data_IF_211778762396
#
_entry.id   IF_211778762396
#
_cell.length_a   1.000
_cell.length_b   1.000
_cell.length_c   1.000
_cell.angle_alpha   90.00
_cell.angle_beta   90.00
_cell.angle_gamma   90.00
#
_symmetry.space_group_name_H-M   'P 1'
#
loop_
_entity.id
_entity.type
_entity.pdbx_description
1 polymer ?
#
# COMPACT_ATOMS: atom_id res chain seq x y z
N UNK A 1 -20.32 -12.16 2.36
CA UNK A 1 -20.46 -11.39 1.71
C UNK A 1 -19.59 -9.84 2.49
N UNK A 2 -19.37 -9.16 1.39
CA UNK A 2 -18.13 -8.16 2.48
C UNK A 2 -19.16 -7.36 2.99
N UNK A 3 -18.62 -6.83 4.61
CA UNK A 3 -19.56 -5.66 5.51
C UNK A 3 -18.48 -4.56 4.69
N UNK A 4 -18.84 -3.38 4.64
CA UNK A 4 -18.99 -1.88 4.66
C UNK A 4 -19.80 -1.06 5.55
N UNK A 5 -19.90 -0.31 6.37
CA UNK A 5 -19.99 0.68 7.21
C UNK A 5 -20.08 2.47 6.93
N UNK A 6 -20.85 3.00 6.64
CA UNK A 6 -20.66 4.38 7.21
C UNK A 6 -20.06 4.97 8.50
N UNK A 7 -19.29 5.79 8.80
CA UNK A 7 -18.83 6.31 9.48
C UNK A 7 -19.09 7.83 9.66
N UNK A 8 -18.55 8.61 11.15
CA UNK A 8 -18.67 10.31 11.12
C UNK A 8 -17.00 10.01 11.50
N UNK A 9 -16.84 10.82 10.07
CA UNK A 9 -15.38 10.94 9.77
C UNK A 9 -14.65 12.42 11.15
N UNK A 10 -13.24 12.57 11.25
CA UNK A 10 -12.84 13.45 11.56
C UNK A 10 -12.18 13.98 10.35
N UNK A 11 -12.61 15.34 9.55
CA UNK A 11 -12.19 15.85 8.12
C UNK A 11 -11.35 16.96 8.64
N UNK A 12 -10.47 17.66 8.02
CA UNK A 12 -9.68 19.25 7.73
C UNK A 12 -11.24 19.95 7.17
N UNK A 13 -11.28 21.16 8.19
CA UNK A 13 -12.43 21.98 7.70
C UNK A 13 -11.33 22.62 6.37
N UNK A 14 -12.82 23.33 5.64
CA UNK A 14 -12.40 23.77 4.12
C UNK A 14 -11.22 24.69 3.87
N UNK A 15 -10.98 25.59 4.73
CA UNK A 15 -9.67 26.39 5.09
C UNK A 15 -8.64 25.54 5.10
N UNK A 16 -8.25 24.07 5.56
CA UNK A 16 -7.33 23.89 5.69
C UNK A 16 -6.77 22.55 4.79
N UNK A 17 -7.81 22.04 3.90
CA UNK A 17 -7.94 20.52 2.96
C UNK A 17 -7.35 20.82 2.38
N UNK A 18 -6.50 21.91 1.53
CA UNK A 18 -5.74 21.72 0.01
C UNK A 18 -4.37 21.51 1.12
N UNK A 19 -4.07 21.80 2.13
CA UNK A 19 -2.69 21.65 3.27
C UNK A 19 -2.74 20.25 4.01
N UNK A 20 -3.84 19.82 3.88
CA UNK A 20 -3.49 19.10 5.39
C UNK A 20 -3.06 17.86 5.22
N UNK A 21 -3.77 17.14 4.63
CA UNK A 21 -3.43 15.81 4.14
C UNK A 21 -1.96 15.54 3.57
N UNK A 22 -1.24 14.52 3.86
CA UNK A 22 0.45 14.03 3.76
C UNK A 22 0.34 12.75 2.92
N UNK A 23 1.71 12.79 2.50
CA UNK A 23 1.86 11.31 1.92
C UNK A 23 2.34 10.58 3.04
N UNK A 24 2.66 9.27 2.88
CA UNK A 24 3.83 8.38 4.17
C UNK A 24 4.43 9.51 4.49
N UNK A 25 5.04 9.41 5.69
CA UNK A 25 6.06 10.29 6.35
C UNK A 25 7.73 9.44 5.27
N UNK A 26 7.41 8.74 5.09
CA UNK A 26 8.24 8.16 4.53
C UNK A 26 8.93 8.27 3.04
N UNK A 27 7.92 8.80 2.20
CA UNK A 27 8.04 9.55 1.22
C UNK A 27 8.90 10.37 1.08
N UNK A 28 9.28 11.03 2.32
CA UNK A 28 9.88 11.98 2.47
C UNK A 28 11.51 12.03 3.10
N UNK A 29 12.70 12.73 2.03
CA UNK A 29 14.14 13.15 2.65
C UNK A 29 13.62 13.60 3.89
N UNK A 30 14.58 13.74 5.13
CA UNK A 30 14.85 14.03 6.30
C UNK A 30 14.54 15.55 6.18
N UNK A 31 14.74 16.13 4.70
CA UNK A 31 15.34 17.88 4.52
C UNK A 31 13.92 18.01 3.82
N UNK A 32 13.02 17.48 2.76
CA UNK A 32 11.84 17.51 2.37
C UNK A 32 11.00 17.78 3.84
N UNK A 33 11.10 16.42 4.31
CA UNK A 33 10.05 16.92 5.75
C UNK A 33 10.12 18.09 6.42
N UNK A 34 11.60 18.36 7.16
CA UNK A 34 12.35 19.77 7.56
C UNK A 34 10.85 20.79 6.88
N UNK A 35 11.28 21.51 5.51
CA UNK A 35 10.68 21.85 4.67
C UNK A 35 9.58 21.94 4.48
N UNK A 36 8.58 20.67 4.59
CA UNK A 36 7.07 21.02 4.75
C UNK A 36 6.62 20.99 5.72
N UNK A 37 7.23 20.71 7.31
CA UNK A 37 6.89 20.97 8.18
C UNK A 37 7.09 22.76 8.63
N UNK A 38 7.90 23.36 8.12
CA UNK A 38 8.30 24.75 8.41
C UNK A 38 7.03 25.23 7.66
N UNK A 39 6.66 24.86 6.66
CA UNK A 39 5.97 26.12 5.55
C UNK A 39 4.31 25.11 6.07
N UNK A 40 4.30 23.94 6.56
CA UNK A 40 2.87 23.69 7.12
C UNK A 40 2.99 23.21 8.25
N UNK A 41 2.69 23.88 9.34
CA UNK A 41 3.16 23.11 10.68
C UNK A 41 1.29 22.33 11.14
N UNK A 42 0.52 22.66 10.44
CA UNK A 42 -0.59 22.26 10.68
C UNK A 42 -1.26 21.22 9.83
N UNK A 43 -0.36 20.74 8.68
CA UNK A 43 -0.64 19.44 7.91
C UNK A 43 -0.44 18.00 9.58
N UNK A 44 -1.09 16.98 8.77
CA UNK A 44 -1.48 15.68 8.97
C UNK A 44 0.21 15.17 8.86
N UNK A 45 1.01 15.24 8.49
CA UNK A 45 2.45 15.37 8.43
C UNK A 45 3.07 15.55 10.18
N UNK A 46 2.67 16.59 10.52
CA UNK A 46 2.97 17.19 11.69
C UNK A 46 2.52 16.13 13.40
N UNK A 47 1.85 15.79 12.95
CA UNK A 47 0.83 14.77 13.75
C UNK A 47 1.70 13.63 13.96
N UNK A 48 2.23 13.10 12.86
CA UNK A 48 3.06 11.84 12.16
C UNK A 48 3.86 11.61 12.62
N UNK A 49 5.00 13.16 12.52
CA UNK A 49 6.51 13.66 12.80
C UNK A 49 6.74 13.18 14.54
N UNK A 50 5.89 13.30 15.66
CA UNK A 50 5.36 13.14 16.83
C UNK A 50 6.49 11.84 17.00
N UNK A 51 5.69 11.04 16.08
CA UNK A 51 6.14 9.39 16.14
C UNK A 51 7.83 9.34 16.31
N UNK A 52 8.43 10.39 15.77
CA UNK A 52 9.52 10.07 15.27
C UNK A 52 10.84 10.81 15.73
N UNK A 53 10.54 11.97 16.12
CA UNK A 53 11.78 13.15 16.64
C UNK A 53 11.15 14.38 17.55
N UNK A 54 9.99 14.15 18.58
CA UNK A 54 9.88 14.63 19.56
C UNK A 54 10.87 13.77 20.40
N UNK A 55 11.83 14.06 20.96
CA UNK A 55 13.27 13.52 22.02
C UNK A 55 13.62 11.77 21.95
N UNK A 56 14.56 11.98 21.45
CA UNK A 56 15.32 10.18 21.63
C UNK A 56 15.20 9.81 23.05
N UNK A 57 14.37 10.90 24.10
CA UNK A 57 14.53 10.86 25.68
C UNK A 57 13.08 10.12 26.34
N UNK A 58 11.61 10.69 24.89
CA UNK A 58 10.28 9.86 25.49
C UNK A 58 10.28 8.06 25.06
N UNK A 59 9.83 7.62 26.19
CA UNK A 59 9.32 6.52 26.07
C UNK A 59 8.16 6.96 24.67
N UNK A 60 8.22 5.43 23.89
CA UNK A 60 7.21 5.00 23.16
C UNK A 60 5.58 5.21 23.02
N UNK A 61 5.66 4.96 24.42
CA UNK A 61 4.12 5.54 24.95
C UNK A 61 3.88 6.75 25.08
N UNK A 62 4.78 7.45 25.75
CA UNK A 62 4.36 8.97 26.05
C UNK A 62 4.37 9.61 24.20
N UNK A 63 5.17 9.28 23.41
CA UNK A 63 4.91 9.83 21.83
C UNK A 63 3.70 9.65 21.38
N UNK A 64 3.35 8.16 21.32
CA UNK A 64 1.46 8.25 20.90
C UNK A 64 0.91 8.90 22.06
N UNK A 65 0.99 9.50 23.42
CA UNK A 65 0.16 10.38 23.75
C UNK A 65 0.45 11.41 23.50
N UNK A 66 1.58 12.39 23.04
CA UNK A 66 1.75 13.63 22.30
C UNK A 66 1.07 13.41 21.05
N UNK A 67 1.16 12.68 20.01
CA UNK A 67 0.30 12.21 19.17
C UNK A 67 -1.18 12.50 19.16
N UNK A 68 -1.47 11.92 20.01
CA UNK A 68 -3.01 11.74 20.87
C UNK A 68 -3.73 13.70 21.14
N UNK A 69 -2.69 14.01 22.07
CA UNK A 69 -3.19 15.28 22.38
C UNK A 69 -2.70 16.53 21.49
N UNK A 70 -2.04 16.36 20.41
CA UNK A 70 -1.96 17.02 18.66
C UNK A 70 -2.96 17.15 18.06
N UNK A 71 -3.53 15.66 17.59
CA UNK A 71 -5.19 15.35 17.05
C UNK A 71 -6.07 16.54 18.03
N UNK A 72 -6.25 16.28 19.35
CA UNK A 72 -7.23 16.51 19.73
C UNK A 72 -7.36 18.31 19.98
N UNK A 73 -5.96 18.90 20.06
CA UNK A 73 -5.62 20.02 19.94
C UNK A 73 -6.12 20.86 18.23
N UNK A 74 -6.05 20.06 17.37
CA UNK A 74 -6.16 20.09 15.93
C UNK A 74 -7.84 20.31 16.09
N UNK A 75 -8.60 19.30 16.54
CA UNK A 75 -10.14 19.38 16.42
C UNK A 75 -10.51 20.90 16.99
N UNK A 76 -9.60 20.94 18.98
CA UNK A 76 -10.45 22.09 19.84
C UNK A 76 -10.07 23.88 18.90
N UNK A 77 -8.98 23.86 17.86
CA UNK A 77 -9.01 24.48 17.09
C UNK A 77 -9.58 24.95 15.49
N UNK A 78 -10.35 23.74 15.63
CA UNK A 78 -11.15 23.47 14.50
C UNK A 78 -10.57 23.37 13.51
N UNK A 79 -9.53 22.62 13.13
CA UNK A 79 -8.55 22.62 12.02
C UNK A 79 -8.99 21.35 11.64
N UNK A 80 -9.82 20.36 12.26
CA UNK A 80 -10.42 19.08 12.24
C UNK A 80 -11.80 19.56 12.36
N UNK A 81 -12.82 19.04 11.78
CA UNK A 81 -14.07 18.83 11.96
C UNK A 81 -14.81 17.82 12.15
N UNK A 82 -15.53 17.35 13.30
CA UNK A 82 -16.32 15.95 13.25
C UNK A 82 -17.10 16.05 12.53
N UNK A 83 -17.37 14.63 11.72
CA UNK A 83 -18.92 14.87 11.08
C UNK A 83 -19.96 14.53 12.16
N UNK A 84 -21.45 14.90 11.99
CA UNK A 84 -22.97 14.96 12.66
C UNK A 84 -23.27 13.52 12.39
N UNK A 85 -23.60 13.31 11.18
CA UNK A 85 -24.01 12.11 11.39
C UNK A 85 -22.98 10.76 10.41
N UNK A 86 -23.12 9.79 10.36
CA UNK A 86 -22.54 8.63 9.38
C UNK A 86 -22.45 8.72 7.69
N UNK A 87 -21.32 8.48 7.16
CA UNK A 87 -21.38 9.01 5.96
C UNK A 87 -20.37 7.99 5.07
N UNK A 88 -21.09 7.46 3.83
CA UNK A 88 -19.71 7.19 3.17
C UNK A 88 -18.85 8.54 2.32
N UNK A 89 -17.83 8.28 1.73
CA UNK A 89 -17.24 9.05 1.84
C UNK A 89 -16.80 8.92 -0.25
N UNK A 90 -17.25 9.02 -1.29
CA UNK A 90 -16.73 8.67 -2.19
C UNK A 90 -15.22 9.73 -2.38
N UNK A 91 -14.24 9.32 -2.97
CA UNK A 91 -13.20 9.78 -3.38
C UNK A 91 -12.57 9.95 -4.14
N UNK A 92 -12.25 10.72 -5.58
CA UNK A 92 -11.66 10.85 -6.78
C UNK A 92 -10.05 11.24 -6.48
N UNK A 93 -8.98 11.02 -6.88
CA UNK A 93 -7.88 11.88 -7.79
C UNK A 93 -7.23 11.23 -8.95
N UNK A 94 -7.27 12.74 -9.34
CA UNK A 94 -6.91 12.72 -10.94
C UNK A 94 -5.19 12.84 -10.76
N UNK A 95 -3.95 11.94 -11.12
CA UNK A 95 -2.54 11.80 -11.27
C UNK A 95 -2.58 13.09 -12.85
N UNK A 96 -1.18 13.51 -12.63
CA UNK A 96 -0.60 13.80 -13.51
C UNK A 96 -0.61 13.78 -14.77
N UNK A 97 -1.06 12.29 -15.22
CA UNK A 97 -0.66 11.24 -16.42
C UNK A 97 -2.61 11.35 -16.86
N UNK A 98 -3.17 12.01 -16.55
CA UNK A 98 -4.56 11.84 -16.27
C UNK A 98 -4.97 10.86 -15.95
N UNK A 99 -4.65 9.56 -15.29
CA UNK A 99 -5.42 8.52 -14.02
C UNK A 99 -6.06 8.60 -13.10
N UNK A 100 -7.59 8.64 -13.37
CA UNK A 100 -8.42 8.74 -12.48
C UNK A 100 -8.64 7.51 -11.74
N UNK A 101 -8.24 7.82 -10.01
CA UNK A 101 -8.66 6.61 -9.25
C UNK A 101 -9.93 7.29 -8.40
N UNK A 102 -11.06 6.21 -8.64
CA UNK A 102 -12.17 6.72 -7.60
C UNK A 102 -13.03 5.40 -7.11
N UNK A 103 -13.32 5.73 -5.75
CA UNK A 103 -13.69 4.84 -4.67
C UNK A 103 -14.62 4.79 -3.62
N UNK A 104 -14.55 4.79 -2.62
CA UNK A 104 -15.35 4.98 -1.47
C UNK A 104 -14.96 4.22 -0.17
N UNK A 105 -14.77 5.68 0.58
CA UNK A 105 -14.18 5.62 2.07
C UNK A 105 -14.91 5.24 3.17
N UNK A 106 -14.84 4.10 3.21
CA UNK A 106 -15.88 2.77 4.54
C UNK A 106 -15.06 2.33 5.85
N UNK A 107 -15.91 2.38 6.67
CA UNK A 107 -15.44 1.53 7.67
C UNK A 107 -15.21 -0.08 7.04
N UNK A 108 -14.38 -0.99 6.93
CA UNK A 108 -14.58 -2.28 6.74
C UNK A 108 -14.37 -3.03 8.20
N UNK A 109 -14.85 -4.14 7.91
CA UNK A 109 -15.62 -5.54 8.88
C UNK A 109 -13.82 -6.17 9.27
N UNK A 110 -13.70 -5.90 10.41
CA UNK A 110 -12.38 -6.84 11.38
C UNK A 110 -13.18 -8.05 11.07
N UNK A 111 -14.75 -8.83 11.57
CA UNK A 111 -14.96 -9.99 11.30
C UNK A 111 -14.78 -10.66 10.15
N UNK A 112 -14.66 -9.68 8.69
CA UNK A 112 -14.53 -10.26 7.23
C UNK A 112 -13.01 -10.34 7.24
N UNK A 113 -12.36 -9.68 7.72
CA UNK A 113 -11.14 -9.92 7.59
C UNK A 113 -10.10 -11.22 8.32
N UNK A 114 -10.94 -11.17 10.05
CA UNK A 114 -10.88 -12.47 10.86
C UNK A 114 -11.36 -13.73 9.84
N UNK A 115 -12.43 -14.04 9.22
CA UNK A 115 -13.24 -14.58 8.16
C UNK A 115 -12.54 -14.68 6.80
N UNK A 116 -11.57 -14.23 6.62
CA UNK A 116 -10.86 -14.16 5.36
C UNK A 116 -11.80 -14.19 4.12
N UNK A 117 -12.55 -12.88 4.25
CA UNK A 117 -13.45 -12.59 3.26
C UNK A 117 -13.23 -11.38 1.98
N UNK A 118 -12.03 -10.61 3.48
CA UNK A 118 -11.12 -9.56 3.10
C UNK A 118 -9.66 -10.53 3.31
N UNK A 119 -9.44 -10.93 1.62
CA UNK A 119 -8.07 -11.92 1.63
C UNK A 119 -6.65 -11.07 1.49
N UNK A 120 -6.07 -11.94 1.84
CA UNK A 120 -4.80 -11.28 1.97
C UNK A 120 -3.52 -11.90 0.92
N UNK A 121 -2.32 -11.37 0.54
CA UNK A 121 -1.85 -12.02 -0.16
C UNK A 121 0.12 -11.45 0.41
N UNK A 122 0.07 -10.68 1.65
CA UNK A 122 1.40 -10.55 2.00
C UNK A 122 1.50 -11.01 3.42
N UNK A 123 2.23 -11.73 4.09
CA UNK A 123 2.65 -11.69 5.38
C UNK A 123 3.22 -11.04 5.83
N UNK A 124 2.44 -10.29 7.01
CA UNK A 124 2.55 -9.63 8.22
C UNK A 124 3.80 -9.82 9.23
N UNK A 125 4.78 -8.50 9.47
CA UNK A 125 5.91 -8.87 10.64
C UNK A 125 5.21 -8.83 12.60
N UNK A 126 4.88 -9.96 12.62
CA UNK A 126 4.52 -9.79 14.35
C UNK A 126 4.61 -8.71 15.33
N UNK A 127 6.32 -8.13 15.39
CA UNK A 127 6.51 -7.03 15.86
C UNK A 127 5.70 -5.83 15.54
N UNK A 128 6.01 -5.34 14.14
CA UNK A 128 5.04 -3.91 13.77
C UNK A 128 3.39 -4.41 13.89
N UNK A 129 2.87 -5.35 13.43
CA UNK A 129 1.33 -5.95 14.22
C UNK A 129 1.02 -5.09 15.36
N UNK A 130 1.92 -5.53 16.33
CA UNK A 130 2.07 -5.28 17.62
C UNK A 130 2.43 -3.74 18.50
N UNK A 131 3.07 -3.07 17.36
CA UNK A 131 3.36 -1.95 17.68
C UNK A 131 2.31 -1.07 17.24
N UNK A 132 1.55 -1.23 16.23
CA UNK A 132 1.05 -0.46 15.42
C UNK A 132 -0.62 -0.64 16.24
N UNK A 133 -0.95 -1.85 16.88
CA UNK A 133 -1.50 -2.39 17.70
C UNK A 133 -1.96 -1.46 19.09
N UNK A 134 -0.35 -0.99 19.51
CA UNK A 134 -0.23 -0.23 20.83
C UNK A 134 -0.70 0.93 20.33
N UNK A 135 -0.11 1.41 19.21
CA UNK A 135 0.19 2.91 18.59
C UNK A 135 -1.49 2.80 18.86
N UNK A 136 -2.87 2.40 17.51
CA UNK A 136 -4.26 2.15 18.08
C UNK A 136 -4.96 2.55 19.02
N UNK A 137 -4.63 1.75 19.91
CA UNK A 137 -4.97 1.66 21.55
C UNK A 137 -4.48 3.10 22.20
N UNK A 138 -3.54 3.58 22.03
CA UNK A 138 -3.28 4.80 22.76
C UNK A 138 -4.09 5.94 21.89
N UNK A 139 -3.91 6.08 20.40
CA UNK A 139 -4.45 7.22 19.75
C UNK A 139 -5.63 7.40 19.39
N UNK A 140 -6.62 6.29 19.49
CA UNK A 140 -7.71 6.08 18.94
C UNK A 140 -8.52 6.13 17.58
N UNK A 141 -7.29 6.43 16.94
CA UNK A 141 -7.79 7.02 15.61
C UNK A 141 -7.30 6.21 14.32
N UNK A 142 -7.52 5.84 12.68
CA UNK A 142 -7.31 5.25 12.08
C UNK A 142 -7.41 6.59 10.99
N UNK A 143 -6.33 7.12 10.42
CA UNK A 143 -5.76 8.03 9.81
C UNK A 143 -5.18 7.55 7.86
N UNK A 144 -5.20 6.78 7.83
CA UNK A 144 -4.44 5.96 6.84
C UNK A 144 -5.03 5.18 6.59
N UNK A 145 -5.94 5.04 5.39
CA UNK A 145 -7.18 3.91 5.10
C UNK A 145 -6.20 2.67 4.34
N UNK A 146 -6.44 1.60 4.66
CA UNK A 146 -6.34 0.19 4.13
C UNK A 146 -7.13 0.25 2.47
N UNK A 147 -6.08 -0.09 1.37
CA UNK A 147 -6.39 0.17 -0.11
C UNK A 147 -6.97 -1.16 -0.14
N UNK A 148 -8.27 -1.69 -0.18
CA UNK A 148 -8.61 -2.45 -0.76
C UNK A 148 -9.44 -2.37 -2.20
N UNK A 149 -9.85 -3.78 -2.82
CA UNK A 149 -10.35 -3.79 -4.32
C UNK A 149 -11.09 -5.13 -4.65
N UNK A 150 -12.46 -4.69 -5.14
CA UNK A 150 -13.83 -5.69 -5.23
C UNK A 150 -13.46 -5.85 -7.09
N UNK A 151 -13.74 -6.80 -7.52
CA UNK A 151 -13.82 -7.20 -8.89
C UNK A 151 -15.06 -6.09 -9.30
N UNK A 152 -14.61 -5.83 -10.76
CA UNK A 152 -15.95 -4.50 -11.33
C UNK A 152 -17.02 -4.98 -11.65
N UNK A 153 -18.09 -4.37 -11.26
CA UNK A 153 -19.26 -4.39 -11.08
C UNK A 153 -19.59 -3.14 -11.82
N UNK A 154 -21.19 -3.47 -12.86
CA UNK A 154 -21.43 -1.59 -12.96
C UNK A 154 -22.58 -1.65 -12.58
N UNK A 155 -23.24 -2.37 -11.26
CA UNK A 155 -24.44 -1.86 -10.53
C UNK A 155 -23.77 -1.28 -9.86
N UNK A 156 -22.15 -1.33 -9.26
CA UNK A 156 -21.89 -0.64 -7.96
C UNK A 156 -21.16 0.57 -8.59
N UNK A 157 -20.75 0.69 -9.47
CA UNK A 157 -20.13 1.82 -10.45
C UNK A 157 -21.64 2.43 -11.03
N UNK A 158 -22.63 2.39 -11.37
CA UNK A 158 -23.60 3.31 -11.44
C UNK A 158 -24.40 3.86 -9.73
N UNK A 159 -24.02 2.67 -8.58
CA UNK A 159 -24.80 3.51 -7.34
C UNK A 159 -23.61 4.34 -6.99
N UNK A 160 -22.45 4.30 -7.09
CA UNK A 160 -21.14 5.63 -6.88
C UNK A 160 -21.66 6.60 -7.42
N UNK A 161 -22.01 6.58 -9.24
CA UNK A 161 -22.09 7.98 -9.69
C UNK A 161 -23.90 8.14 -9.80
N UNK A 162 -24.41 7.70 -8.99
CA UNK A 162 -25.94 8.10 -8.46
C UNK A 162 -25.21 9.23 -7.25
N UNK A 163 -24.85 8.49 -6.29
CA UNK A 163 -24.65 8.80 -5.58
C UNK A 163 -24.30 10.37 -5.37
N UNK A 164 -22.93 10.42 -6.05
CA UNK A 164 -21.73 11.57 -6.24
C UNK A 164 -23.16 12.67 -7.05
N UNK A 165 -23.93 12.71 -7.47
CA UNK A 165 -25.05 13.50 -7.87
C UNK A 165 -25.57 13.94 -6.85
N UNK A 166 -25.91 13.35 -6.14
CA UNK A 166 -27.34 13.73 -4.79
C UNK A 166 -26.41 14.19 -3.58
N UNK A 167 -24.96 13.58 -3.93
CA UNK A 167 -24.31 14.69 -2.62
C UNK A 167 -24.36 16.17 -2.16
N UNK A 168 -24.70 16.41 -1.24
CA UNK A 168 -24.99 18.08 -1.02
C UNK A 168 -23.91 18.49 -0.54
N UNK A 169 -22.47 17.80 -0.13
CA UNK A 169 -20.98 18.22 -0.05
C UNK A 169 -20.19 17.66 -1.24
N UNK A 170 -19.68 18.52 -1.37
CA UNK A 170 -18.42 18.18 -2.24
C UNK A 170 -17.04 19.15 -2.43
N UNK A 171 -15.88 18.59 -2.00
CA UNK A 171 -14.74 19.51 -2.12
C UNK A 171 -14.14 18.97 -3.11
N UNK A 172 -13.33 20.06 -3.64
CA UNK A 172 -12.28 19.73 -4.62
C UNK A 172 -10.72 20.66 -4.57
N UNK A 173 -9.52 20.04 -4.12
CA UNK A 173 -8.74 20.65 -4.29
C UNK A 173 -7.02 20.18 -5.00
N UNK A 174 -6.14 20.83 -5.23
CA UNK A 174 -4.65 20.35 -5.37
C UNK A 174 -4.03 20.60 -4.99
N UNK A 175 -2.89 19.48 -4.55
CA UNK A 175 -1.79 19.78 -4.64
C UNK A 175 -0.88 18.66 -5.15
N UNK A 176 0.39 19.19 -5.27
CA UNK A 176 1.23 18.94 -6.47
C UNK A 176 0.99 18.89 -7.56
N UNK A 177 0.78 17.23 -7.97
CA UNK A 177 0.63 17.08 -9.06
C UNK A 177 -1.04 16.13 -8.99
N UNK A 178 -1.51 16.30 -8.13
CA UNK A 178 -2.93 15.80 -7.60
C UNK A 178 -3.52 16.65 -7.62
N UNK A 179 -5.10 15.82 -8.40
CA UNK A 179 -6.38 16.59 -8.12
C UNK A 179 -7.19 15.76 -7.60
N UNK A 180 -7.95 16.25 -6.26
CA UNK A 180 -8.71 15.58 -5.59
C UNK A 180 -9.42 15.88 -5.32
N UNK A 181 -10.97 15.53 -5.44
CA UNK A 181 -12.39 15.68 -5.26
C UNK A 181 -13.25 14.56 -3.85
N UNK A 182 -13.75 14.88 -3.23
CA UNK A 182 -14.43 13.93 -2.27
C UNK A 182 -16.15 14.32 -1.94
N UNK A 183 -16.91 13.90 -2.08
CA UNK A 183 -18.05 13.80 -1.93
C UNK A 183 -18.75 13.05 -0.30
N UNK A 184 -19.44 14.05 0.49
CA UNK A 184 -19.76 13.54 1.82
C UNK A 184 -21.15 12.77 1.28
N UNK A 185 -21.34 11.45 1.40
CA UNK A 185 -22.72 10.60 1.38
C UNK A 185 -23.18 10.46 2.55
N UNK A 186 -24.63 11.22 3.20
CA UNK A 186 -25.09 11.14 4.27
C UNK A 186 -26.48 10.76 4.38
N UNK A 187 -26.71 10.82 3.01
CA UNK A 187 -28.44 10.68 2.87
C UNK A 187 -28.57 9.27 3.11
N UNK A 188 -29.96 8.70 3.95
CA UNK A 188 -30.18 7.18 3.85
C UNK A 188 -30.24 6.53 2.81
N UNK A 189 -30.83 6.79 1.90
CA UNK A 189 -31.14 6.24 0.53
C UNK A 189 -30.14 5.54 -0.40
N UNK A 190 -28.91 6.95 -0.47
CA UNK A 190 -27.68 6.41 -0.58
C UNK A 190 -27.38 5.40 0.13
N UNK A 191 -26.66 5.68 1.71
CA UNK A 191 -25.98 4.72 2.27
C UNK A 191 -26.67 3.49 2.34
N UNK A 192 -28.22 3.33 1.94
CA UNK A 192 -28.58 1.83 2.13
C UNK A 192 -28.19 1.08 0.80
N UNK A 193 -28.35 1.92 -0.60
CA UNK A 193 -28.22 1.58 -1.67
C UNK A 193 -26.53 0.81 -1.69
N UNK A 194 -25.49 2.00 -1.32
CA UNK A 194 -24.43 1.49 -1.40
C UNK A 194 -24.23 0.51 -0.46
N UNK A 195 -24.74 0.27 0.78
CA UNK A 195 -24.31 -1.35 1.64
C UNK A 195 -24.70 -1.91 1.20
N UNK A 196 -25.99 -2.03 0.38
CA UNK A 196 -26.72 -3.88 -0.19
C UNK A 196 -25.64 -3.86 -1.36
N UNK A 197 -25.63 -3.27 -2.49
CA UNK A 197 -24.40 -3.55 -3.60
C UNK A 197 -22.89 -4.01 -2.91
N UNK A 198 -22.70 -3.25 -2.36
CA UNK A 198 -21.15 -3.77 -1.30
C UNK A 198 -21.61 -5.14 -0.84
N UNK A 199 -22.55 -5.44 -0.19
CA UNK A 199 -23.04 -6.35 0.69
C UNK A 199 -22.98 -7.75 -0.49
N UNK A 200 -22.86 -7.33 -1.78
CA UNK A 200 -22.84 -8.55 -2.91
C UNK A 200 -21.92 -9.14 -2.99
N UNK A 201 -20.83 -8.85 -2.59
CA UNK A 201 -19.39 -8.32 -3.45
C UNK A 201 -18.96 -9.88 -2.47
N UNK A 202 -18.74 -10.79 -2.68
CA UNK A 202 -18.19 -12.44 -2.02
C UNK A 202 -16.97 -12.50 -1.37
N UNK A 203 -16.23 -11.07 -1.63
CA UNK A 203 -14.63 -11.36 -1.52
C UNK A 203 -14.09 -9.69 -1.49
N UNK A 204 -13.40 -9.13 -0.90
CA UNK A 204 -12.54 -8.11 -1.21
C UNK A 204 -11.01 -8.52 -0.64
N UNK A 205 -9.92 -7.70 -1.14
CA UNK A 205 -8.29 -8.29 -1.38
C UNK A 205 -7.98 -7.10 -1.09
N UNK A 206 -7.09 -6.63 -0.01
CA UNK A 206 -5.92 -6.44 0.24
C UNK A 206 -4.69 -5.63 -0.70
N UNK A 207 -4.81 -4.43 -1.08
CA UNK A 207 -4.03 -4.20 -2.25
C UNK A 207 -2.96 -3.62 -1.48
N UNK A 208 -2.83 -2.62 -0.34
CA UNK A 208 -1.84 -1.88 0.60
C UNK A 208 -2.33 -2.21 1.77
N UNK A 209 -1.72 -1.89 2.66
CA UNK A 209 -2.33 -1.96 4.18
C UNK A 209 -2.43 -3.36 5.11
N UNK A 210 -1.35 -4.42 4.59
CA UNK A 210 -1.78 -5.51 5.43
C UNK A 210 -1.60 -5.09 6.72
N UNK A 211 -0.57 -4.23 7.24
CA UNK A 211 -0.18 -4.52 8.59
C UNK A 211 -1.51 -3.43 9.43
N UNK A 212 -1.68 -2.84 8.45
CA UNK A 212 -3.01 -1.73 9.11
C UNK A 212 -4.13 -2.62 9.64
N UNK A 213 -4.63 -3.73 8.44
CA UNK A 213 -5.44 -4.28 9.01
C UNK A 213 -5.74 -5.41 9.63
N UNK A 214 -4.18 -6.01 10.06
CA UNK A 214 -3.72 -7.39 10.62
C UNK A 214 -3.46 -5.74 12.37
N UNK A 215 -2.99 -4.85 12.62
CA UNK A 215 -3.18 -4.79 13.40
C UNK A 215 -4.58 -4.44 14.24
N UNK A 216 -5.41 -3.36 13.12
CA UNK A 216 -6.98 -3.18 13.83
C UNK A 216 -7.46 -4.63 14.08
N UNK A 217 -7.46 -5.83 13.60
CA UNK A 217 -7.90 -6.77 13.51
C UNK A 217 -7.46 -7.52 15.39
N UNK A 218 -6.04 -7.47 15.87
CA UNK A 218 -5.44 -7.30 16.80
C UNK A 218 -6.08 -6.70 17.86
N UNK A 219 -6.05 -5.51 17.78
CA UNK A 219 -6.63 -4.46 18.60
C UNK A 219 -8.31 -4.89 18.64
N UNK A 220 -8.94 -5.17 18.13
CA UNK A 220 -10.55 -5.66 18.43
C UNK A 220 -10.44 -6.41 19.20
N UNK A 221 -9.35 -7.96 18.92
CA UNK A 221 -9.58 -9.21 19.37
C UNK A 221 -8.88 -8.89 21.36
N UNK A 222 -8.62 -7.65 21.07
CA UNK A 222 -8.00 -7.42 22.72
C UNK A 222 -8.68 -6.38 23.88
N UNK A 223 -10.06 -5.97 22.67
CA UNK A 223 -11.08 -5.16 23.50
C UNK A 223 -11.70 -6.10 23.64
N UNK A 224 -12.63 -7.42 22.89
CA UNK A 224 -13.56 -8.28 22.43
C UNK A 224 -13.16 -9.14 24.27
N UNK A 225 -11.98 -9.11 24.77
CA UNK A 225 -11.67 -9.65 25.85
C UNK A 225 -12.32 -8.77 27.36
N UNK A 226 -12.44 -7.47 27.05
CA UNK A 226 -12.41 -6.51 28.09
C UNK A 226 -13.69 -6.34 28.08
N UNK A 227 -14.59 -6.64 29.17
CA UNK A 227 -16.19 -6.66 29.18
C UNK A 227 -16.36 -5.30 29.69
N UNK A 228 -15.49 -3.64 29.94
CA UNK A 228 -15.87 -2.82 29.92
C UNK A 228 -15.62 -2.11 28.90
N UNK A 229 -14.86 -2.58 27.81
CA UNK A 229 -15.05 -1.47 26.87
C UNK A 229 -15.40 -1.94 25.76
N UNK A 230 -16.68 -2.93 25.84
CA UNK A 230 -17.87 -2.98 24.74
C UNK A 230 -18.51 -2.42 24.74
N UNK A 231 -19.11 -1.16 25.12
CA UNK A 231 -19.82 -0.24 24.53
C UNK A 231 -19.87 0.55 23.54
N UNK A 232 -18.37 0.72 22.86
CA UNK A 232 -18.47 1.43 21.79
C UNK A 232 -17.94 0.60 20.38
N UNK A 233 -19.15 -0.09 19.53
CA UNK A 233 -18.90 -0.96 17.78
C UNK A 233 -17.45 -0.51 16.97
N UNK A 234 -17.18 0.85 17.21
CA UNK A 234 -16.39 1.62 16.45
C UNK A 234 -15.19 0.69 15.79
N UNK A 235 -14.44 0.22 16.68
CA UNK A 235 -13.38 -0.94 16.82
C UNK A 235 -13.61 -1.96 15.93
N UNK A 236 -15.07 -2.47 15.76
CA UNK A 236 -15.34 -3.37 14.86
C UNK A 236 -15.16 -3.34 13.25
N UNK A 237 -14.55 -2.05 13.01
CA UNK A 237 -14.38 -1.57 11.45
C UNK A 237 -12.93 -1.06 11.59
N UNK A 238 -12.65 -1.13 10.25
CA UNK A 238 -10.77 0.03 10.04
C UNK A 238 -11.20 0.82 8.97
N UNK A 239 -10.63 1.65 8.80
CA UNK A 239 -10.66 2.47 7.51
C UNK A 239 -10.10 2.03 6.50
N UNK A 240 -10.88 2.26 5.01
CA UNK A 240 -10.56 1.46 4.13
C UNK A 240 -10.91 2.65 2.96
N UNK A 241 -9.89 2.53 1.86
CA UNK A 241 -10.75 2.84 0.59
C UNK A 241 -10.74 2.02 -0.25
N UNK A 242 -11.66 1.41 -1.04
CA UNK A 242 -12.37 0.63 -1.83
C UNK A 242 -12.56 1.06 -2.92
N UNK A 243 -11.61 0.33 -4.47
CA UNK A 243 -11.83 0.74 -5.18
C UNK A 243 -12.13 -0.42 -6.38
N UNK A 244 -12.57 -0.52 -7.78
CA UNK A 244 -12.76 -1.44 -8.49
C UNK A 244 -11.44 -1.70 -9.05
N UNK A 245 -11.70 -3.34 -9.62
CA UNK A 245 -9.82 -3.96 -9.80
C UNK A 245 -9.14 -3.46 -10.95
N UNK A 246 -10.23 -2.67 -11.86
CA UNK A 246 -9.51 -2.09 -13.35
C UNK A 246 -9.19 -0.78 -13.03
N UNK A 247 -9.15 -0.28 -11.77
CA UNK A 247 -8.58 1.17 -11.42
C UNK A 247 -7.03 1.05 -11.04
N UNK A 248 -6.96 -0.29 -10.62
CA UNK A 248 -5.45 -0.60 -9.67
C UNK A 248 -4.93 -0.28 -10.75
N UNK A 249 -2.95 0.19 -10.61
CA UNK A 249 -2.22 0.44 -11.15
C UNK A 249 -1.11 -0.71 -10.10
N UNK A 250 -0.95 -1.84 -11.22
CA UNK A 250 0.36 -2.68 -9.88
C UNK A 250 1.98 -2.84 -11.00
N UNK A 251 2.77 -1.81 -10.66
CA UNK A 251 4.33 -1.75 -10.76
C UNK A 251 5.01 -2.79 -10.24
N UNK A 252 5.99 -3.23 -11.05
CA UNK A 252 7.11 -4.03 -10.56
C UNK A 252 7.89 -3.77 -9.35
N UNK A 253 8.40 -4.18 -8.55
CA UNK A 253 9.36 -3.62 -7.74
C UNK A 253 10.97 -5.22 -8.24
N UNK A 254 11.65 -3.99 -8.76
CA UNK A 254 13.03 -4.22 -9.48
C UNK A 254 13.91 -4.55 -8.24
N UNK A 255 15.22 -5.32 -8.27
CA UNK A 255 16.08 -5.59 -7.75
C UNK A 255 17.56 -5.17 -7.65
N UNK A 256 18.11 -4.54 -7.01
CA UNK A 256 19.08 -4.23 -7.03
C UNK A 256 20.52 -4.73 -6.12
N UNK A 257 21.63 -5.19 -6.48
CA UNK A 257 22.39 -6.16 -5.35
C UNK A 257 23.49 -5.68 -5.76
N UNK A 258 24.35 -5.62 -4.54
CA UNK A 258 25.69 -5.14 -4.24
C UNK A 258 26.85 -5.91 -4.86
N UNK A 259 26.79 -6.85 -4.54
CA UNK A 259 27.56 -7.72 -5.49
C UNK A 259 27.04 -9.06 -5.89
N UNK A 260 28.60 -9.94 -6.48
CA UNK A 260 28.20 -11.30 -7.12
C UNK A 260 28.23 -12.34 -6.01
N UNK A 261 28.80 -12.37 -4.98
CA UNK A 261 28.96 -13.57 -3.74
C UNK A 261 30.27 -13.53 -4.75
N UNK A 262 31.21 -12.94 -4.81
CA UNK A 262 32.92 -13.82 -5.18
C UNK A 262 32.98 -13.89 -6.34
N UNK A 263 31.52 -13.95 -7.06
CA UNK A 263 31.88 -14.31 -8.69
C UNK A 263 32.21 -13.30 -9.44
N UNK A 264 33.37 -13.64 -10.71
CA UNK A 264 33.32 -12.57 -11.65
C UNK A 264 31.80 -12.29 -12.74
N UNK A 265 32.00 -11.38 -13.60
CA UNK A 265 30.55 -11.07 -14.30
C UNK A 265 30.75 -12.76 -15.85
N UNK A 266 31.36 -13.21 -15.81
CA UNK A 266 31.40 -14.25 -16.53
C UNK A 266 30.57 -15.41 -16.06
N UNK A 267 32.13 -16.03 -14.28
CA UNK A 267 31.88 -17.17 -13.93
C UNK A 267 29.98 -16.50 -13.38
N UNK A 268 29.35 -15.76 -13.44
CA UNK A 268 27.64 -15.62 -12.59
C UNK A 268 26.76 -15.63 -14.10
N UNK A 269 27.38 -15.37 -15.21
CA UNK A 269 26.64 -15.17 -16.75
C UNK A 269 26.84 -16.66 -16.73
N UNK A 270 27.43 -17.49 -16.71
CA UNK A 270 27.52 -19.25 -16.73
C UNK A 270 26.77 -20.00 -15.69
N UNK A 271 26.98 -19.51 -14.46
CA UNK A 271 25.71 -20.26 -13.46
C UNK A 271 24.66 -19.59 -14.04
N UNK A 272 24.26 -18.70 -14.64
CA UNK A 272 22.51 -18.05 -14.66
C UNK A 272 22.44 -18.99 -15.72
N UNK A 273 23.26 -18.99 -16.92
CA UNK A 273 23.13 -19.72 -18.08
C UNK A 273 22.64 -21.32 -17.95
N UNK A 274 22.97 -21.83 -16.88
CA UNK A 274 22.57 -23.50 -16.39
C UNK A 274 21.06 -23.29 -16.27
N UNK A 275 20.10 -22.23 -15.36
CA UNK A 275 19.27 -22.37 -15.12
C UNK A 275 18.09 -21.35 -16.29
N UNK A 276 18.66 -20.58 -16.66
CA UNK A 276 18.24 -19.13 -17.18
C UNK A 276 18.81 -19.26 -18.76
N UNK A 277 17.89 -19.30 -19.79
CA UNK A 277 18.28 -18.62 -21.25
C UNK A 277 18.32 -17.08 -20.77
N UNK A 278 19.82 -16.82 -21.76
CA UNK A 278 20.38 -15.57 -21.70
C UNK A 278 20.06 -14.76 -22.86
N UNK A 279 19.65 -13.41 -23.45
CA UNK A 279 20.03 -13.19 -24.30
C UNK A 279 20.35 -11.68 -24.14
N UNK A 280 21.63 -11.61 -24.44
CA UNK A 280 21.93 -9.58 -24.76
C UNK A 280 21.13 -9.20 -25.53
N UNK A 281 20.45 -8.01 -24.42
CA UNK A 281 19.50 -6.49 -25.45
C UNK A 281 20.35 -5.10 -25.77
N UNK A 282 21.58 -5.29 -24.98
CA UNK A 282 22.69 -4.10 -25.68
C UNK A 282 22.65 -3.43 -24.65
N UNK A 283 22.82 -1.86 -25.00
CA UNK A 283 23.12 -0.82 -23.65
C UNK A 283 22.37 0.12 -23.35
N UNK A 284 21.00 0.08 -24.02
CA UNK A 284 20.19 1.00 -23.76
C UNK A 284 18.41 -0.07 -22.66
N UNK A 285 18.70 0.74 -21.32
CA UNK A 285 17.61 0.59 -21.10
C UNK A 285 16.40 -1.32 -21.31
N UNK A 286 16.70 -1.49 -21.17
CA UNK A 286 15.34 -3.23 -21.58
C UNK A 286 14.70 -2.91 -20.50
N UNK A 287 13.48 -3.24 -20.63
CA UNK A 287 12.44 -3.59 -19.76
C UNK A 287 11.53 -4.74 -19.93
N UNK A 288 11.51 -5.87 -19.07
CA UNK A 288 10.64 -6.97 -19.35
C UNK A 288 9.23 -6.79 -20.11
N UNK A 289 8.56 -7.23 -21.27
CA UNK A 289 7.77 -7.47 -22.09
C UNK A 289 6.76 -8.34 -21.56
N UNK A 290 6.71 -9.05 -21.12
CA UNK A 290 5.67 -10.24 -20.77
C UNK A 290 6.13 -10.88 -19.11
N UNK A 291 4.96 -11.65 -19.10
CA UNK A 291 5.16 -12.51 -18.02
C UNK A 291 6.55 -13.54 -18.12
N UNK A 292 7.90 -14.22 -17.30
CA UNK A 292 8.31 -14.83 -17.61
C UNK A 292 9.55 -14.79 -18.18
N UNK A 293 9.84 -13.26 -18.66
CA UNK A 293 10.95 -12.58 -18.92
C UNK A 293 11.35 -11.60 -17.84
N UNK A 294 12.30 -11.59 -17.33
CA UNK A 294 13.43 -10.94 -16.50
C UNK A 294 14.41 -10.31 -17.05
N UNK A 295 14.34 -8.72 -16.82
CA UNK A 295 15.89 -8.11 -17.33
C UNK A 295 16.57 -7.91 -16.68
N UNK A 296 17.83 -8.05 -16.63
CA UNK A 296 18.86 -7.99 -15.78
C UNK A 296 19.97 -7.36 -16.24
N UNK A 297 20.85 -5.90 -15.84
CA UNK A 297 22.08 -5.25 -16.10
C UNK A 297 22.67 -5.28 -15.51
N UNK A 298 23.68 -5.89 -16.15
CA UNK A 298 25.32 -6.14 -15.66
C UNK A 298 26.37 -5.98 -16.48
N UNK A 299 27.00 -4.92 -15.70
CA UNK A 299 28.66 -4.63 -16.90
C UNK A 299 27.99 -3.93 -18.56
N UNK A 300 27.57 -2.87 -18.18
CA UNK A 300 26.93 -2.15 -19.30
C UNK A 300 26.33 -2.37 -20.13
N UNK A 301 25.56 -3.53 -20.13
CA UNK A 301 24.75 -4.41 -20.72
C UNK A 301 23.49 -4.98 -19.82
N UNK A 302 22.19 -5.07 -20.63
CA UNK A 302 21.56 -5.77 -20.56
C UNK A 302 20.95 -7.22 -21.22
N UNK A 303 20.28 -7.66 -20.78
CA UNK A 303 20.00 -9.14 -21.04
C UNK A 303 18.77 -8.77 -20.33
N UNK A 304 17.98 -10.05 -21.63
CA UNK A 304 16.69 -11.17 -21.10
C UNK A 304 17.09 -12.06 -20.49
N UNK A 305 16.46 -12.47 -19.72
CA UNK A 305 16.05 -14.24 -18.92
C UNK A 305 14.86 -14.72 -18.73
N UNK A 306 15.04 -15.85 -19.45
CA UNK A 306 13.98 -16.88 -19.38
C UNK A 306 14.39 -18.41 -18.80
N UNK A 307 13.06 -18.86 -18.11
CA UNK A 307 13.33 -19.99 -17.65
C UNK A 307 13.89 -21.20 -18.70
N UNK A 308 14.65 -21.78 -18.43
CA UNK A 308 14.63 -22.77 -19.44
C UNK A 308 13.72 -24.28 -19.19
N UNK A 309 12.91 -24.70 -20.75
CA UNK A 309 11.93 -25.70 -20.67
C UNK A 309 12.26 -26.90 -20.21
N UNK A 310 13.76 -26.89 -19.25
CA UNK A 310 14.18 -28.32 -18.95
C UNK A 310 13.68 -28.14 -17.43
N UNK A 311 13.71 -27.15 -16.64
CA UNK A 311 13.26 -26.84 -15.47
C UNK A 311 11.95 -26.82 -15.44
N UNK A 312 11.31 -27.90 -14.67
CA UNK A 312 9.88 -28.14 -14.21
C UNK A 312 9.60 -27.15 -13.65
N UNK A 313 8.37 -26.28 -14.49
CA UNK A 313 7.72 -25.76 -14.20
C UNK A 313 6.63 -26.09 -12.45
N UNK A 314 7.20 -25.35 -11.38
CA UNK A 314 6.00 -26.25 -10.64
C UNK A 314 4.81 -25.06 -11.02
N UNK A 315 3.83 -26.23 -10.16
CA UNK A 315 2.33 -25.39 -10.30
C UNK A 315 1.69 -24.95 -9.42
N UNK A 316 1.95 -24.39 -8.27
CA UNK A 316 1.88 -23.48 -7.92
C UNK A 316 1.09 -21.94 -8.24
N UNK A 317 0.45 -21.15 -7.61
CA UNK A 317 0.53 -19.57 -7.95
C UNK A 317 1.60 -18.65 -8.08
N UNK A 318 2.25 -19.47 -6.61
CA UNK A 318 3.69 -18.65 -5.77
C UNK A 318 4.77 -18.62 -6.83
N UNK A 319 4.76 -19.96 -7.04
CA UNK A 319 6.31 -20.48 -8.50
C UNK A 319 5.75 -20.04 -9.53
N UNK A 320 4.89 -19.79 -9.93
CA UNK A 320 4.76 -19.25 -11.68
C UNK A 320 5.65 -17.78 -11.32
N UNK A 321 5.40 -16.84 -9.98
CA UNK A 321 5.31 -15.27 -9.98
C UNK A 321 6.73 -15.16 -10.62
N UNK A 322 7.12 -14.35 -11.60
CA UNK A 322 8.82 -13.75 -11.63
C UNK A 322 9.73 -13.48 -10.78
N UNK A 323 9.27 -13.07 -9.46
CA UNK A 323 10.06 -12.81 -8.11
C UNK A 323 10.31 -14.15 -7.71
N UNK A 324 9.19 -14.75 -7.29
CA UNK A 324 9.63 -16.07 -6.86
C UNK A 324 10.91 -17.14 -8.03
N UNK A 325 10.49 -16.53 -9.00
CA UNK A 325 12.04 -17.46 -10.41
C UNK A 325 12.96 -17.14 -9.67
N UNK A 326 13.05 -15.50 -9.89
CA UNK A 326 14.51 -14.77 -9.69
C UNK A 326 15.00 -15.26 -8.24
N UNK A 327 14.24 -15.28 -6.75
CA UNK A 327 14.42 -15.30 -5.85
C UNK A 327 15.16 -16.89 -5.91
N UNK A 328 14.25 -18.20 -6.57
CA UNK A 328 14.66 -19.45 -6.56
C UNK A 328 15.71 -19.60 -7.14
N UNK A 329 16.05 -19.18 -8.57
CA UNK A 329 17.38 -19.59 -9.71
C UNK A 329 18.52 -19.11 -9.43
N UNK A 330 18.31 -17.44 -9.23
CA UNK A 330 19.50 -16.73 -9.31
C UNK A 330 19.84 -15.90 -7.39
N UNK A 331 19.10 -15.85 -7.04
CA UNK A 331 19.36 -15.47 -5.72
C UNK A 331 19.55 -15.74 -4.91
N UNK A 332 18.56 -16.98 -4.93
CA UNK A 332 19.48 -18.11 -3.36
C UNK A 332 20.37 -18.87 -4.40
N UNK A 333 19.97 -19.30 -5.39
CA UNK A 333 21.30 -20.63 -5.45
C UNK A 333 22.31 -19.90 -5.61
N UNK A 334 22.64 -18.61 -7.07
CA UNK A 334 23.90 -18.27 -6.91
C UNK A 334 24.59 -17.31 -6.23
N UNK A 335 23.79 -16.15 -5.90
CA UNK A 335 23.95 -15.36 -5.06
C UNK A 335 24.12 -15.65 -3.79
N UNK A 336 23.59 -17.14 -2.99
CA UNK A 336 23.60 -17.27 -1.90
C UNK A 336 22.39 -16.22 -0.73
N UNK A 337 21.40 -15.13 -1.37
CA UNK A 337 20.60 -14.48 -0.47
C UNK A 337 19.30 -15.50 -0.42
N UNK A 338 19.50 -16.54 0.76
CA UNK A 338 17.84 -17.43 1.15
C UNK A 338 17.13 -16.17 1.68
N UNK A 339 17.11 -14.67 2.05
CA UNK A 339 15.97 -14.52 3.08
C UNK A 339 16.07 -12.85 2.29
N UNK A 340 15.28 -12.45 1.38
CA UNK A 340 15.46 -11.21 0.95
C UNK A 340 14.85 -9.83 1.88
N UNK A 341 14.23 -10.43 3.11
CA UNK A 341 13.86 -9.60 4.16
C UNK A 341 15.06 -8.54 4.93
N UNK A 342 16.23 -9.91 5.22
CA UNK A 342 16.99 -9.16 6.20
C UNK A 342 18.53 -9.40 5.40
N UNK A 343 18.80 -9.83 4.01
CA UNK A 343 19.94 -9.57 3.80
C UNK A 343 19.91 -8.36 3.06
N UNK A 344 21.36 -7.26 3.63
CA UNK A 344 21.80 -6.26 3.24
C UNK A 344 22.01 -5.90 1.98
N UNK A 345 22.63 -6.98 1.11
CA UNK A 345 23.13 -7.02 -0.30
C UNK A 345 22.04 -6.76 -1.10
N UNK A 346 20.88 -6.86 -0.86
CA UNK A 346 19.56 -6.64 -1.86
C UNK A 346 18.92 -5.33 -1.78
N UNK A 347 18.57 -4.15 -2.27
CA UNK A 347 17.86 -2.63 -2.69
C UNK A 347 16.86 -3.26 -3.26
N UNK A 348 15.98 -2.09 -3.81
CA UNK A 348 14.91 -2.32 -4.72
C UNK A 348 14.63 -0.78 -5.22
N UNK A 349 14.24 -0.95 -6.12
CA UNK A 349 13.91 0.04 -7.09
C UNK A 349 12.42 -0.14 -7.59
N UNK A 350 11.85 0.89 -7.58
CA UNK A 350 10.11 0.85 -8.01
C UNK A 350 9.80 1.82 -8.93
N UNK A 351 8.74 2.24 -9.87
CA UNK A 351 7.93 3.16 -10.31
C UNK A 351 8.62 3.14 -11.95
N UNK A 352 8.35 4.32 -12.55
CA UNK A 352 8.56 4.52 -14.18
C UNK A 352 9.68 4.52 -13.91
N UNK A 353 10.61 4.44 -15.52
CA UNK A 353 12.04 4.32 -15.25
C UNK A 353 12.96 3.16 -14.59
N UNK A 354 12.53 2.60 -14.02
CA UNK A 354 12.99 2.06 -12.74
C UNK A 354 14.74 0.92 -13.17
N UNK A 355 14.74 0.77 -14.53
CA UNK A 355 15.96 -0.06 -15.41
C UNK A 355 16.81 1.06 -15.60
N UNK A 356 16.66 2.43 -15.81
CA UNK A 356 17.70 3.30 -16.22
C UNK A 356 17.93 3.76 -14.88
N UNK A 357 17.37 3.59 -13.23
CA UNK A 357 17.99 3.59 -12.34
C UNK A 357 18.91 3.07 -11.79
N UNK A 358 18.65 1.51 -12.19
CA UNK A 358 19.55 0.49 -11.98
C UNK A 358 20.74 0.59 -12.91
N UNK A 359 20.39 1.01 -13.87
CA UNK A 359 21.72 1.16 -14.59
C UNK A 359 22.76 2.38 -13.90
N UNK A 360 22.53 3.55 -14.16
CA UNK A 360 22.58 4.46 -13.26
C UNK A 360 23.38 4.09 -11.80
N UNK A 361 22.86 3.54 -11.10
CA UNK A 361 23.42 3.11 -9.66
C UNK A 361 24.38 2.07 -10.00
N UNK A 362 24.50 1.19 -10.89
CA UNK A 362 25.60 0.18 -11.10
C UNK A 362 26.78 0.58 -11.68
N UNK A 363 26.27 1.65 -12.59
CA UNK A 363 27.64 2.19 -13.36
C UNK A 363 28.25 3.60 -12.28
N UNK A 364 27.35 3.69 -11.37
CA UNK A 364 28.31 4.63 -10.28
C UNK A 364 29.15 3.73 -9.12
N UNK A 365 28.99 2.44 -9.70
CA UNK A 365 29.44 1.13 -8.64
C UNK A 365 29.28 1.18 -7.36
N UNK A 366 28.10 1.51 -6.93
CA UNK A 366 27.50 1.83 -6.06
C UNK A 366 26.57 -0.29 -5.81
N UNK A 367 26.38 -0.91 -6.70
CA UNK A 367 26.11 -2.20 -7.09
C UNK A 367 26.27 -3.00 -8.36
N UNK A 368 26.27 -4.47 -8.30
CA UNK A 368 26.88 -5.07 -9.30
C UNK A 368 26.37 -5.52 -10.41
N UNK A 369 24.47 -5.60 -9.49
CA UNK A 369 23.82 -6.58 -10.97
C UNK A 369 22.34 -5.76 -10.16
N UNK A 370 21.42 -5.58 -11.53
CA UNK A 370 19.86 -5.39 -11.11
C UNK A 370 18.96 -6.15 -12.12
N UNK A 371 17.69 -6.20 -11.30
CA UNK A 371 16.84 -7.18 -12.53
C UNK A 371 15.42 -6.48 -12.54
N UNK A 372 15.01 -6.21 -13.72
CA UNK A 372 13.69 -5.87 -13.89
C UNK A 372 13.09 -6.95 -14.23
N UNK A 373 11.50 -6.87 -13.41
CA UNK A 373 10.92 -7.88 -13.56
C UNK A 373 9.30 -7.28 -14.09
N UNK A 374 8.79 -8.36 -14.94
CA UNK A 374 7.36 -8.05 -15.60
C UNK A 374 6.02 -7.56 -13.99
N UNK A 375 5.45 -6.30 -14.58
CA UNK A 375 4.39 -6.43 -13.29
C UNK A 375 3.35 -7.54 -12.85
N UNK A 376 3.04 -8.18 -11.60
CA UNK A 376 2.24 -8.90 -11.25
C UNK A 376 0.79 -8.49 -11.68
N UNK A 377 0.39 -9.01 -12.38
CA UNK A 377 -1.38 -9.01 -13.14
C UNK A 377 -2.18 -9.20 -11.69
N UNK A 378 -3.60 -7.94 -11.67
CA UNK A 378 -4.68 -8.42 -10.89
C UNK A 378 -4.85 -10.04 -10.45
N UNK A 379 -5.06 -10.44 -11.35
CA UNK A 379 -5.22 -12.07 -11.56
C UNK A 379 -4.84 -12.71 -10.69
N UNK A 380 -3.43 -12.83 -10.64
CA UNK A 380 -2.09 -13.59 -10.00
C UNK A 380 -2.23 -12.89 -9.02
N UNK A 381 -2.19 -11.80 -8.15
CA UNK A 381 -2.76 -11.36 -6.96
C UNK A 381 -3.96 -12.06 -5.97
N UNK A 382 -5.47 -11.87 -6.90
CA UNK A 382 -6.85 -12.58 -6.43
C UNK A 382 -6.39 -14.25 -6.28
N UNK A 383 -5.45 -15.30 -7.20
CA UNK A 383 -4.89 -16.30 -7.01
C UNK A 383 -4.30 -16.73 -6.10
N UNK A 384 -3.49 -15.72 -6.04
CA UNK A 384 -2.67 -16.16 -4.58
C UNK A 384 -3.34 -16.06 -3.16
N UNK A 385 -4.25 -14.75 -3.09
CA UNK A 385 -5.13 -14.65 -1.82
C UNK A 385 -5.95 -15.54 -1.48
N UNK A 386 -6.69 -16.01 -2.71
CA UNK A 386 -7.80 -17.07 -3.16
C UNK A 386 -7.36 -18.51 -2.03
N UNK A 387 -5.86 -18.58 -2.26
CA UNK A 387 -5.23 -19.85 -1.97
C UNK A 387 -4.86 -19.65 -0.51
N UNK A 388 -4.92 -18.59 -0.18
CA UNK A 388 -4.21 -18.51 1.67
C UNK A 388 -3.13 -18.39 1.12
N UNK A 389 -2.32 -18.47 0.29
CA UNK A 389 -0.92 -18.18 0.37
C UNK A 389 -0.43 -16.89 0.44
N UNK A 390 0.93 -16.83 0.66
CA UNK A 390 2.02 -15.48 0.75
C UNK A 390 2.49 -15.02 -0.58
N UNK A 391 2.69 -14.07 -1.14
CA UNK A 391 3.83 -13.48 -1.94
C UNK A 391 5.01 -13.42 -1.65
N UNK A 392 6.37 -13.49 -1.71
CA UNK A 392 7.74 -12.93 -1.61
C UNK A 392 7.32 -11.54 -1.36
N UNK A 393 8.54 -10.82 -0.29
CA UNK A 393 8.38 -9.81 -0.28
C UNK A 393 8.27 -8.51 -1.17
N UNK A 394 8.30 -7.74 -1.22
CA UNK A 394 8.11 -6.55 -2.26
C UNK A 394 7.85 -6.93 -3.41
N UNK A 395 6.95 -7.74 -3.86
CA UNK A 395 6.84 -8.55 -4.79
C UNK A 395 5.53 -7.48 -5.87
N UNK A 396 4.93 -6.27 -5.29
CA UNK A 396 4.01 -5.58 -5.65
C UNK A 396 4.12 -3.98 -5.18
N UNK A 397 3.97 -2.88 -6.37
CA UNK A 397 4.02 -1.56 -5.81
C UNK A 397 2.58 -0.98 -6.58
N UNK A 398 1.90 -1.03 -6.21
CA UNK A 398 0.18 -1.15 -6.28
C UNK A 398 0.04 0.66 -6.09
N UNK A 399 -0.85 1.04 -6.80
CA UNK A 399 -1.17 2.61 -7.18
C UNK A 399 -2.78 2.57 -6.98
N UNK A 400 -3.81 3.51 -6.17
CA UNK A 400 -3.09 4.96 -5.54
C UNK A 400 -2.50 4.13 -4.07
N UNK A 401 -1.35 5.36 -4.08
CA UNK A 401 -1.00 5.69 -2.91
C UNK A 401 -1.33 6.71 -1.67
N UNK A 402 -2.28 6.14 -0.94
CA UNK A 402 -3.11 6.88 -0.05
C UNK A 402 -2.40 7.57 0.42
N UNK A 403 -2.92 9.07 0.70
CA UNK A 403 -2.63 10.24 1.75
C UNK A 403 -3.21 9.85 3.18
N UNK A 404 -2.54 10.09 3.94
CA UNK A 404 -3.55 10.36 5.30
C UNK A 404 -3.70 11.95 5.92
N UNK A 405 -4.63 11.28 6.62
CA UNK A 405 -5.53 12.89 7.27
C UNK A 405 -6.81 13.47 6.03
N UNK A 406 -7.32 12.41 4.95
CA UNK A 406 -8.57 12.98 4.07
C UNK A 406 -9.42 12.96 5.01
N UNK A 407 -9.76 11.80 5.54
CA UNK A 407 -10.50 11.27 6.92
C UNK A 407 -9.79 10.27 7.81
N UNK A 408 -10.35 10.54 8.84
CA UNK A 408 -9.71 9.89 10.24
C UNK A 408 -10.88 9.24 10.63
N UNK A 409 -10.82 8.18 11.04
CA UNK A 409 -12.21 7.08 11.75
C UNK A 409 -11.37 7.09 13.24
N UNK A 410 -12.30 7.51 14.29
CA UNK A 410 -11.74 7.81 15.52
C UNK A 410 -12.76 6.27 15.84
N UNK A 411 -12.64 5.75 16.88
CA UNK A 411 -13.10 4.49 17.97
C UNK A 411 -13.05 4.40 19.58
#
# INVERSE_FOLDING_TARGET
MAEIAPFKAIRPSKEHLQNFSSKSYKSYTDEELKNTLQKNPLSFLSIIHLKKNLNKFLKKSERYQLVKTKFEDLIAKKVLIKDTTPAFYIYETVQEDEHLFCGIIAGASVKDYKNNLIKKHEATITKRENTFKTYLKTVRFNAAPVLLTFPDDPIIEKAIQTAKRNAQETNTWSNENETHKIWCINNVSDINILTDVFGKISSLYIADGHHRSASSALLAAEIDTDISAQKEKAYTHFLSYLIPEKQLKIFDYNRIIKNLNGLTNEEFLDKINIMLNIQRKGTQPYYSSRKHEISMYLSGNFYSLSLRNSIKKNETAISQLDTQILQTHVLKAILGIKNERNDKRISYIKGKDSMSQIKTAIDNGDHAVGFGLFPIQIKELKSIADSGAVMPPKSTYIYPKLRSGITIYEF
#
